data_IF_202970823651
#
_entry.id   IF_202970823651
#
_cell.length_a   1.000
_cell.length_b   1.000
_cell.length_c   1.000
_cell.angle_alpha   90.00
_cell.angle_beta   90.00
_cell.angle_gamma   90.00
#
_symmetry.space_group_name_H-M   'P 1'
#
loop_
_entity.id
_entity.type
_entity.pdbx_description
1 polymer ?
#
# COMPACT_ATOMS: atom_id res chain seq x y z
N UNK A 1 23.96 10.45 -25.14
CA UNK A 1 24.03 10.56 -23.45
C UNK A 1 23.02 9.68 -22.68
N UNK A 2 23.30 8.75 -21.58
CA UNK A 2 22.81 8.33 -21.36
C UNK A 2 22.56 9.02 -19.93
N UNK A 3 21.00 9.68 -19.61
CA UNK A 3 20.86 10.12 -18.26
C UNK A 3 20.61 8.91 -17.22
N UNK A 4 21.82 8.93 -16.36
CA UNK A 4 22.10 8.46 -14.88
C UNK A 4 20.63 8.61 -14.54
N UNK A 5 19.66 8.33 -14.28
CA UNK A 5 18.36 8.33 -13.65
C UNK A 5 18.94 8.42 -11.93
N UNK A 6 19.32 9.29 -11.78
CA UNK A 6 19.22 9.84 -10.11
C UNK A 6 18.10 9.35 -9.35
N UNK A 7 18.21 8.30 -9.17
CA UNK A 7 17.24 7.55 -7.78
C UNK A 7 17.12 8.93 -6.86
N UNK A 8 15.85 9.10 -6.68
CA UNK A 8 15.57 10.21 -5.25
C UNK A 8 16.45 9.00 -4.10
N UNK A 9 17.56 9.59 -3.63
CA UNK A 9 17.71 9.30 -2.15
C UNK A 9 16.50 9.41 -1.16
N UNK A 10 15.43 8.65 -1.49
CA UNK A 10 14.81 7.94 -0.57
C UNK A 10 15.44 7.82 0.84
N UNK A 11 15.02 8.74 1.81
CA UNK A 11 15.24 7.97 3.35
C UNK A 11 15.25 6.25 3.60
N UNK A 12 16.26 6.12 3.90
CA UNK A 12 15.83 4.04 3.84
C UNK A 12 14.98 3.97 5.48
N UNK A 13 15.16 4.72 6.50
CA UNK A 13 14.84 5.26 8.17
C UNK A 13 13.23 4.87 7.98
N UNK A 14 12.47 5.28 6.67
CA UNK A 14 10.94 5.71 6.30
C UNK A 14 10.72 4.92 5.68
N UNK A 15 11.39 3.69 5.14
CA UNK A 15 11.14 2.63 4.05
C UNK A 15 10.29 1.70 5.04
N UNK A 16 8.97 1.26 4.51
CA UNK A 16 8.55 0.46 4.47
C UNK A 16 8.39 -0.59 3.47
N UNK A 17 8.77 -1.96 3.66
CA UNK A 17 9.09 -3.28 2.93
C UNK A 17 7.31 -3.44 2.52
N UNK A 18 7.31 -4.26 1.09
CA UNK A 18 6.20 -4.65 0.12
C UNK A 18 5.73 -5.72 0.98
N UNK A 19 6.25 -6.56 2.03
CA UNK A 19 5.48 -7.42 2.74
C UNK A 19 4.77 -6.82 3.68
N UNK A 20 5.10 -5.65 4.50
CA UNK A 20 4.70 -4.75 5.56
C UNK A 20 3.70 -4.29 4.90
N UNK A 21 3.31 -3.32 3.52
CA UNK A 21 2.25 -3.27 2.83
C UNK A 21 1.57 -4.24 2.50
N UNK A 22 1.71 -5.18 1.86
CA UNK A 22 0.44 -6.41 1.65
C UNK A 22 -0.46 -6.58 3.07
N UNK A 23 0.70 -6.86 3.99
CA UNK A 23 0.29 -6.82 5.28
C UNK A 23 -1.13 -6.16 5.82
N UNK A 24 -0.96 -4.70 5.67
CA UNK A 24 -1.70 -3.84 6.45
C UNK A 24 -3.02 -3.58 5.05
N UNK A 25 -2.73 -3.63 3.84
CA UNK A 25 -3.75 -3.61 2.39
C UNK A 25 -4.72 -4.83 3.40
N UNK A 26 -4.02 -5.92 3.65
CA UNK A 26 -4.99 -6.83 3.88
C UNK A 26 -5.38 -6.94 4.94
N UNK A 27 -5.48 -6.30 6.04
CA UNK A 27 -5.78 -5.30 7.12
C UNK A 27 -7.30 -5.31 7.02
N UNK A 28 -6.95 -3.68 6.30
CA UNK A 28 -8.08 -3.03 5.95
C UNK A 28 -8.59 -3.86 4.96
N UNK A 29 -8.25 -4.47 4.05
CA UNK A 29 -9.54 -5.40 3.09
C UNK A 29 -10.28 -6.30 4.08
N UNK A 30 -9.82 -7.18 5.25
CA UNK A 30 -10.95 -7.72 6.15
C UNK A 30 -11.82 -6.91 6.80
N UNK A 31 -11.30 -5.73 7.22
CA UNK A 31 -12.04 -5.06 7.96
C UNK A 31 -13.60 -4.56 6.91
N UNK A 32 -12.79 -4.50 5.77
CA UNK A 32 -13.77 -4.01 4.83
C UNK A 32 -14.48 -5.26 4.47
N UNK A 33 -15.93 -5.35 4.33
CA UNK A 33 -16.56 -6.80 4.12
C UNK A 33 -16.81 -7.24 2.82
N UNK A 34 -16.97 -8.54 2.30
CA UNK A 34 -16.70 -8.50 1.03
C UNK A 34 -17.97 -7.77 -0.16
N UNK A 35 -19.69 -7.20 0.74
CA UNK A 35 -20.45 -6.44 0.46
C UNK A 35 -19.98 -5.52 -0.21
N UNK A 36 -18.64 -4.43 0.84
CA UNK A 36 -18.14 -3.35 0.39
C UNK A 36 -17.12 -3.24 -0.55
N UNK A 37 -16.40 -3.97 -0.96
CA UNK A 37 -15.72 -4.07 -2.46
C UNK A 37 -16.31 -2.55 -3.43
N UNK A 38 -17.41 -2.75 -3.74
CA UNK A 38 -17.62 -2.32 -4.86
C UNK A 38 -17.46 -0.92 -4.06
N UNK A 39 -17.98 -0.13 -2.66
CA UNK A 39 -17.88 0.98 -2.68
C UNK A 39 -16.40 1.26 -2.32
N UNK A 40 -15.33 0.56 -2.15
CA UNK A 40 -13.76 0.65 -1.98
C UNK A 40 -13.59 1.06 -3.98
N UNK A 41 -13.78 0.23 -4.57
CA UNK A 41 -13.71 0.43 -6.11
C UNK A 41 -14.37 1.76 -6.37
N UNK A 42 -15.38 2.23 -5.66
CA UNK A 42 -15.46 3.35 -6.49
C UNK A 42 -14.94 4.81 -5.79
N UNK A 43 -14.43 4.72 -4.57
CA UNK A 43 -13.45 5.35 -3.95
C UNK A 43 -12.45 5.36 -4.68
N UNK A 44 -11.76 4.15 -5.06
CA UNK A 44 -10.50 4.72 -5.97
C UNK A 44 -10.69 5.67 -7.24
N UNK A 45 -12.06 5.65 -7.69
CA UNK A 45 -12.42 6.19 -9.34
C UNK A 45 -12.42 7.86 -8.83
N UNK A 46 -12.85 7.63 -7.79
CA UNK A 46 -13.42 9.22 -7.11
C UNK A 46 -12.05 9.93 -6.88
N UNK A 47 -11.10 9.05 -6.36
CA UNK A 47 -9.52 9.45 -6.17
C UNK A 47 -8.47 9.54 -7.37
N UNK A 48 -9.73 9.34 -8.85
CA UNK A 48 -8.69 9.24 -9.98
C UNK A 48 -7.66 8.03 -10.17
N UNK A 49 -8.08 6.85 -9.46
CA UNK A 49 -6.83 5.91 -8.99
C UNK A 49 -7.75 4.32 -9.92
N UNK A 50 -7.03 4.12 -11.19
CA UNK A 50 -7.50 2.79 -11.62
C UNK A 50 -7.22 1.84 -11.01
N UNK A 51 -8.27 1.13 -10.22
CA UNK A 51 -7.91 -0.13 -9.59
C UNK A 51 -8.52 -1.42 -10.37
N UNK A 52 -7.98 -2.11 -10.68
CA UNK A 52 -8.23 -3.74 -11.73
C UNK A 52 -9.28 -4.38 -10.42
N UNK A 53 -10.44 -4.23 -10.62
CA UNK A 53 -11.44 -5.20 -9.67
C UNK A 53 -10.94 -6.36 -9.45
N UNK A 54 -10.36 -7.57 -10.78
CA UNK A 54 -10.27 -8.65 -10.59
C UNK A 54 -8.95 -8.68 -9.65
N UNK A 55 -8.05 -8.02 -9.66
CA UNK A 55 -6.49 -7.90 -8.75
C UNK A 55 -7.19 -7.34 -7.43
N UNK A 56 -8.33 -6.93 -7.20
CA UNK A 56 -8.87 -6.59 -5.64
C UNK A 56 -9.41 -7.96 -5.02
N UNK A 57 -9.94 -8.23 -5.41
CA UNK A 57 -10.71 -9.75 -5.74
C UNK A 57 -9.66 -10.77 -5.18
N UNK A 58 -8.70 -10.69 -6.00
CA UNK A 58 -7.35 -11.81 -6.01
C UNK A 58 -6.77 -11.75 -4.87
N UNK A 59 -6.30 -10.26 -4.52
CA UNK A 59 -6.14 -9.53 -2.97
C UNK A 59 -6.83 -10.44 -1.81
N UNK A 60 -8.43 -10.30 -1.81
CA UNK A 60 -9.58 -10.30 -0.98
C UNK A 60 -9.37 -11.82 -0.93
N UNK A 61 -9.92 -12.67 -1.73
CA UNK A 61 -10.11 -14.35 -1.57
C UNK A 61 -9.09 -14.71 -1.89
N UNK A 62 -8.10 -14.57 -3.26
CA UNK A 62 -6.94 -15.35 -3.68
C UNK A 62 -6.13 -15.67 -3.13
N UNK A 63 -5.52 -16.77 -3.25
CA UNK A 63 -4.19 -17.25 -2.30
C UNK A 63 -2.92 -17.01 -3.31
N UNK A 64 -2.54 -15.70 -2.58
CA UNK A 64 -0.97 -15.09 -2.71
C UNK A 64 -0.38 -14.89 -3.97
N UNK A 65 -0.90 -14.40 -4.39
CA UNK A 65 -0.16 -14.14 -6.26
C UNK A 65 0.15 -12.76 -6.16
N UNK A 66 1.67 -12.86 -5.89
CA UNK A 66 1.99 -11.84 -5.34
C UNK A 66 1.46 -10.66 -6.02
N UNK A 67 0.83 -9.48 -5.51
CA UNK A 67 0.24 -8.41 -6.04
C UNK A 67 1.07 -7.23 -6.55
N UNK A 68 0.31 -6.88 -7.61
CA UNK A 68 1.47 -5.75 -8.29
C UNK A 68 1.53 -4.72 -7.74
N UNK A 69 3.16 -4.33 -7.25
CA UNK A 69 3.86 -3.37 -6.10
C UNK A 69 2.62 -1.91 -6.43
N UNK A 70 2.30 -1.38 -7.14
CA UNK A 70 1.50 -0.43 -7.37
C UNK A 70 -0.42 -0.74 -7.30
N UNK A 71 -0.26 -1.60 -7.21
CA UNK A 71 -2.11 -1.85 -6.37
C UNK A 71 -1.88 -1.85 -4.78
N UNK A 72 -1.05 -2.00 -4.21
CA UNK A 72 -0.77 -2.25 -3.36
C UNK A 72 -0.56 -0.92 -2.66
N UNK A 73 0.28 0.15 -3.01
CA UNK A 73 0.73 1.51 -3.39
C UNK A 73 -0.24 2.23 -3.68
N UNK A 74 -1.37 2.21 -4.28
CA UNK A 74 -2.76 2.84 -4.74
C UNK A 74 -3.89 1.83 -3.72
N UNK A 75 -3.68 0.92 -2.78
CA UNK A 75 -4.95 0.99 -2.08
C UNK A 75 -4.64 1.15 -0.11
N UNK A 76 -3.02 1.27 -0.34
CA UNK A 76 -2.45 2.18 1.09
C UNK A 76 -2.90 3.30 0.83
N UNK A 77 -2.48 4.04 -0.26
CA UNK A 77 -3.41 5.55 -0.51
C UNK A 77 -4.57 5.48 -0.23
N UNK A 78 -5.50 4.65 -0.76
CA UNK A 78 -6.93 4.89 -0.79
C UNK A 78 -7.28 4.60 1.24
N UNK A 79 -6.86 3.64 1.79
CA UNK A 79 -7.07 3.50 2.87
C UNK A 79 -7.09 4.12 4.59
N UNK A 80 -5.67 4.78 4.22
CA UNK A 80 -5.75 6.30 5.45
C UNK A 80 -4.81 7.33 4.80
N UNK A 81 -4.69 7.52 3.68
CA UNK A 81 -3.37 8.33 3.37
C UNK A 81 -3.75 9.65 1.92
N UNK A 82 -5.32 9.50 1.46
CA UNK A 82 -5.47 10.48 0.39
C UNK A 82 -6.72 11.46 1.58
N UNK A 83 -7.44 10.75 2.31
CA UNK A 83 -7.95 11.60 3.20
C UNK A 83 -6.77 12.38 4.18
N UNK A 84 -6.14 12.36 4.47
CA UNK A 84 -5.08 13.02 5.36
C UNK A 84 -3.49 13.44 4.82
N UNK A 85 -3.69 13.42 3.07
CA UNK A 85 -1.99 13.90 2.58
C UNK A 85 -0.94 12.76 2.74
N UNK A 86 -1.03 11.40 3.11
CA UNK A 86 0.34 10.52 3.15
C UNK A 86 0.75 9.96 1.70
N UNK A 87 1.56 10.59 1.15
CA UNK A 87 2.29 10.28 -0.21
C UNK A 87 3.21 9.03 0.06
N UNK A 88 2.48 8.14 -0.94
CA UNK A 88 4.06 6.39 -0.90
C UNK A 88 4.48 7.10 -1.87
N UNK A 89 6.03 7.11 -1.93
CA UNK A 89 6.60 7.37 -2.77
C UNK A 89 7.15 5.50 -3.19
N UNK A 90 7.16 5.07 -4.08
CA UNK A 90 8.23 4.08 -4.38
C UNK A 90 9.32 4.22 -5.10
N UNK A 91 10.43 3.10 -4.62
CA UNK A 91 11.41 3.36 -5.09
C UNK A 91 12.11 1.72 -4.95
N UNK A 92 13.08 1.58 -5.66
CA UNK A 92 14.00 0.35 -5.12
C UNK A 92 15.07 0.88 -4.23
N UNK A 93 14.68 0.39 -3.21
CA UNK A 93 16.27 0.78 -2.32
C UNK A 93 17.62 -0.32 -2.56
N UNK A 94 17.05 -1.84 -2.95
CA UNK A 94 18.27 -2.57 -3.35
C UNK A 94 17.34 -3.83 -4.38
N UNK A 95 18.03 -3.86 -5.95
CA UNK A 95 17.65 -4.10 -6.92
C UNK A 95 17.28 -5.21 -7.34
N UNK A 96 16.08 -5.74 -6.54
CA UNK A 96 15.52 -6.46 -6.36
C UNK A 96 13.85 -6.46 -5.41
N UNK A 97 14.15 -5.31 -4.40
CA UNK A 97 12.77 -5.56 -3.25
C UNK A 97 12.27 -4.15 -3.43
N UNK A 98 10.81 -4.18 -3.79
CA UNK A 98 9.73 -3.43 -3.78
C UNK A 98 10.13 -2.37 -2.30
N UNK A 99 10.12 -1.35 -1.78
CA UNK A 99 9.83 -0.31 -0.69
C UNK A 99 8.84 0.58 -1.07
N UNK A 100 8.03 1.02 0.29
CA UNK A 100 6.96 2.38 -0.03
C UNK A 100 7.66 2.67 0.74
N UNK A 101 8.26 4.23 0.50
CA UNK A 101 8.29 5.19 1.32
C UNK A 101 7.61 6.31 1.44
N UNK A 102 7.46 6.50 2.72
CA UNK A 102 6.65 7.41 3.40
C UNK A 102 7.63 8.88 4.06
N UNK A 103 7.00 10.22 3.68
CA UNK A 103 7.59 11.58 3.37
C UNK A 103 8.60 11.99 5.22
N UNK A 104 7.30 11.90 6.69
CA UNK A 104 7.90 11.51 7.89
C UNK A 104 7.72 10.33 8.76
N UNK A 105 8.50 10.49 9.79
CA UNK A 105 8.40 9.57 10.82
C UNK A 105 6.76 9.13 11.56
N UNK A 106 6.47 10.58 11.73
CA UNK A 106 5.16 10.40 12.51
C UNK A 106 3.94 9.44 11.22
N UNK A 107 4.12 9.44 10.00
CA UNK A 107 3.59 8.43 9.20
C UNK A 107 4.13 7.59 9.07
N UNK A 108 5.13 6.62 9.45
CA UNK A 108 5.72 5.76 9.71
C UNK A 108 5.49 5.03 11.10
N UNK A 109 5.43 5.86 11.91
CA UNK A 109 4.87 5.60 13.43
C UNK A 109 3.32 5.22 13.39
N UNK A 110 2.66 5.75 12.80
CA UNK A 110 0.71 6.09 12.38
C UNK A 110 0.91 4.30 11.28
N UNK A 111 1.80 3.76 10.51
CA UNK A 111 1.71 2.97 9.46
C UNK A 111 1.83 1.72 10.28
N UNK A 112 3.23 1.63 11.20
CA UNK A 112 3.44 0.60 12.30
C UNK A 112 2.41 0.43 13.61
N UNK A 113 1.59 1.31 14.00
CA UNK A 113 0.77 1.26 14.99
C UNK A 113 -0.53 0.45 14.27
N UNK A 114 -0.93 1.04 12.93
CA UNK A 114 -1.74 0.15 12.38
C UNK A 114 -1.79 -1.42 12.28
N UNK A 115 -0.52 -1.62 11.63
CA UNK A 115 0.20 -2.83 11.08
C UNK A 115 0.10 -3.58 12.83
N UNK A 116 0.76 -3.33 13.47
CA UNK A 116 1.00 -4.33 15.03
C UNK A 116 -1.10 -4.22 15.28
N UNK A 117 -1.60 -3.35 15.13
CA UNK A 117 -2.92 -3.74 15.54
C UNK A 117 -3.76 -4.40 14.11
N UNK A 118 -3.62 -4.79 13.60
CA UNK A 118 -4.11 -6.04 12.27
C UNK A 118 -3.28 -7.35 13.01
N UNK A 119 -2.05 -7.20 13.17
CA UNK A 119 -1.70 -8.41 13.80
C UNK A 119 -1.95 -8.65 15.03
N UNK A 120 -2.38 -8.11 15.82
CA UNK A 120 -3.11 -8.59 17.22
C UNK A 120 -4.52 -8.99 16.61
N UNK A 121 -5.34 -9.11 15.84
CA UNK A 121 -6.18 -9.55 15.51
C UNK A 121 -6.38 -11.00 15.02
N UNK A 122 -7.51 -11.96 16.03
CA UNK A 122 -7.13 -13.25 15.59
C UNK A 122 -7.70 -13.46 14.16
N UNK A 123 -7.39 -14.22 13.35
CA UNK A 123 -6.85 -14.56 12.55
C UNK A 123 -8.48 -15.26 11.80
#
# INVERSE_FOLDING_TARGET
MVTTLEFPTFNAALGVNYEEGLRLVRGHLRSYGSAELPTLLAQCSELGQSVDEAALHSLYFGPSAKPKPALIRTLLGVFGYNAQQIEFEMGPVTGRRHFFFLDTEADLSKFKAELAAFDALPN
#
